data_IF_731347822607
#
_entry.id   IF_731347822607
#
_cell.length_a   1.000
_cell.length_b   1.000
_cell.length_c   1.000
_cell.angle_alpha   90.00
_cell.angle_beta   90.00
_cell.angle_gamma   90.00
#
_symmetry.space_group_name_H-M   'P 1'
#
loop_
_entity.id
_entity.type
_entity.pdbx_description
1 polymer ?
#
# COMPACT_ATOMS: atom_id res chain seq x y z
N UNK A 1 7.20 24.88 1.70
CA UNK A 1 6.78 24.91 3.79
C UNK A 1 8.55 24.55 3.92
N UNK A 2 9.29 23.55 3.36
CA UNK A 2 10.57 23.32 3.90
C UNK A 2 11.67 24.40 3.53
N UNK A 3 11.97 25.16 2.63
CA UNK A 3 12.88 25.54 2.50
C UNK A 3 12.47 27.50 3.36
N UNK A 4 11.49 27.43 3.88
CA UNK A 4 10.28 29.19 4.40
C UNK A 4 10.77 28.90 5.88
N UNK A 5 10.78 27.58 6.51
CA UNK A 5 10.60 27.56 7.59
C UNK A 5 12.03 27.20 8.55
N UNK A 6 12.73 26.60 7.52
CA UNK A 6 14.10 26.25 8.31
C UNK A 6 14.22 24.37 8.95
N UNK A 7 13.02 24.17 8.65
CA UNK A 7 12.68 22.46 9.59
C UNK A 7 13.77 21.40 8.86
N UNK A 8 14.52 20.64 9.97
CA UNK A 8 15.60 19.98 9.44
C UNK A 8 15.16 18.65 8.71
N UNK A 9 15.62 18.55 7.93
CA UNK A 9 15.88 17.11 6.81
C UNK A 9 14.85 16.20 7.29
N UNK A 10 15.16 15.69 8.63
CA UNK A 10 15.28 14.44 9.31
C UNK A 10 13.80 14.76 9.73
N UNK A 11 12.77 16.09 10.15
CA UNK A 11 11.69 16.34 10.64
C UNK A 11 10.68 16.58 9.23
N UNK A 12 11.22 16.63 8.11
CA UNK A 12 10.20 17.00 7.17
C UNK A 12 9.83 15.40 6.97
N UNK A 13 11.22 14.35 6.99
CA UNK A 13 10.81 12.97 6.32
C UNK A 13 9.82 12.13 7.57
N UNK A 14 9.83 12.42 8.96
CA UNK A 14 9.26 12.10 10.03
C UNK A 14 7.56 12.42 9.90
N UNK A 15 7.46 13.77 9.73
CA UNK A 15 6.24 14.24 9.64
C UNK A 15 5.74 13.47 8.08
N UNK A 16 6.40 13.53 6.77
CA UNK A 16 5.56 13.02 5.87
C UNK A 16 5.61 11.60 5.74
N UNK A 17 5.93 10.66 6.93
CA UNK A 17 6.28 9.42 7.31
C UNK A 17 4.99 9.44 8.05
N UNK A 18 4.37 10.31 9.08
CA UNK A 18 3.54 9.95 9.67
C UNK A 18 2.15 10.31 9.35
N UNK A 19 2.46 11.98 8.33
CA UNK A 19 1.10 11.77 7.88
C UNK A 19 -0.28 10.56 7.06
N UNK A 20 0.33 9.58 6.43
CA UNK A 20 -0.56 8.56 6.06
C UNK A 20 -1.09 7.14 7.66
N UNK A 21 -0.02 7.34 8.18
CA UNK A 21 -0.66 6.77 9.54
C UNK A 21 -2.22 7.45 10.04
N UNK A 22 -1.47 8.81 10.47
CA UNK A 22 -2.50 9.74 10.91
C UNK A 22 -3.75 9.50 10.15
N UNK A 23 -3.58 10.28 9.09
CA UNK A 23 -4.68 10.06 8.02
C UNK A 23 -5.63 8.54 8.40
N UNK A 24 -5.54 7.36 7.93
CA UNK A 24 -5.75 6.40 8.45
C UNK A 24 -6.16 6.20 9.70
N UNK A 25 -5.53 6.35 10.59
CA UNK A 25 -5.78 6.14 12.00
C UNK A 25 -5.29 4.72 12.21
N UNK A 26 -4.02 4.81 11.39
CA UNK A 26 -3.17 3.25 11.50
C UNK A 26 -4.12 2.41 11.12
N UNK A 27 -4.79 2.12 10.42
CA UNK A 27 -5.82 1.29 10.04
C UNK A 27 -5.39 0.04 8.99
N UNK A 28 -3.97 0.73 8.04
CA UNK A 28 -3.45 0.13 7.14
C UNK A 28 -2.21 -1.00 7.69
N UNK A 29 -1.50 -0.10 8.80
CA UNK A 29 -0.41 -0.56 9.36
C UNK A 29 -1.12 -1.82 10.13
N UNK A 30 -2.07 -1.68 10.63
CA UNK A 30 -2.24 -2.69 11.53
C UNK A 30 -2.25 -4.24 10.64
N UNK A 31 -3.41 -3.94 9.52
CA UNK A 31 -3.31 -4.95 8.74
C UNK A 31 -2.17 -5.45 8.28
N UNK A 32 -1.17 -4.44 7.96
CA UNK A 32 0.12 -4.70 7.45
C UNK A 32 0.74 -5.68 8.70
N UNK A 33 1.08 -5.38 9.81
CA UNK A 33 1.48 -5.92 10.92
C UNK A 33 1.06 -7.03 11.19
N UNK A 34 -0.33 -7.73 11.06
CA UNK A 34 -1.08 -8.96 11.28
C UNK A 34 -0.78 -9.57 10.23
N UNK A 35 -0.90 -9.26 8.73
CA UNK A 35 -0.94 -9.89 7.94
C UNK A 35 1.21 -10.60 7.77
N UNK A 36 1.92 -9.81 8.41
CA UNK A 36 3.56 -10.18 8.89
C UNK A 36 3.56 -10.91 9.49
N UNK A 37 2.88 -11.05 10.73
CA UNK A 37 3.12 -12.55 11.85
C UNK A 37 2.38 -13.42 11.00
N UNK A 38 1.70 -13.42 10.58
CA UNK A 38 0.54 -14.87 10.05
C UNK A 38 1.88 -15.41 8.56
N UNK A 39 2.06 -14.40 8.10
CA UNK A 39 2.86 -14.68 6.77
C UNK A 39 4.50 -15.59 7.31
N UNK A 40 4.76 -14.59 8.34
CA UNK A 40 5.96 -15.23 8.75
C UNK A 40 5.96 -16.43 9.63
N UNK A 41 4.65 -16.82 10.04
CA UNK A 41 4.50 -17.71 11.26
C UNK A 41 4.59 -19.56 10.59
N UNK A 42 5.41 -19.36 9.69
CA UNK A 42 5.57 -20.58 8.62
C UNK A 42 3.95 -21.60 8.99
N UNK A 43 3.24 -21.59 9.73
CA UNK A 43 1.99 -22.05 9.86
C UNK A 43 1.30 -22.78 8.59
N UNK A 44 0.12 -23.73 8.67
CA UNK A 44 -0.80 -23.78 7.43
C UNK A 44 -1.78 -22.81 7.36
N UNK A 45 -2.11 -22.29 6.39
CA UNK A 45 -3.35 -21.52 6.10
C UNK A 45 -4.62 -21.24 7.65
N UNK A 46 -5.24 -22.27 7.48
CA UNK A 46 -5.94 -22.34 8.39
C UNK A 46 -5.68 -21.23 10.25
N UNK A 47 -4.41 -22.04 10.53
CA UNK A 47 -3.41 -21.11 11.87
C UNK A 47 -2.76 -19.75 11.28
N UNK A 48 -2.73 -20.10 10.18
CA UNK A 48 -2.45 -18.36 9.49
C UNK A 48 -3.88 -17.89 9.87
N UNK A 49 -4.87 -17.70 9.16
CA UNK A 49 -6.39 -17.31 9.25
C UNK A 49 -6.72 -16.83 10.91
N UNK A 50 -6.36 -18.06 11.93
CA UNK A 50 -6.20 -17.80 13.11
C UNK A 50 -5.65 -16.53 13.15
N UNK A 51 -4.17 -16.18 13.20
CA UNK A 51 -3.41 -15.40 13.59
C UNK A 51 -3.99 -14.37 13.22
N UNK A 52 -4.53 -13.70 12.05
CA UNK A 52 -5.28 -12.53 11.62
C UNK A 52 -6.56 -12.30 12.44
N UNK A 53 -6.86 -13.28 13.21
CA UNK A 53 -7.92 -12.60 14.52
C UNK A 53 -7.45 -12.31 15.88
N UNK A 54 -6.28 -12.52 16.00
CA UNK A 54 -5.55 -12.60 16.91
C UNK A 54 -5.63 -11.18 17.55
N UNK A 55 -5.71 -10.98 18.61
CA UNK A 55 -5.24 -9.23 18.91
C UNK A 55 -3.74 -9.17 19.49
N UNK A 56 -2.91 -10.09 19.49
CA UNK A 56 -1.82 -10.38 20.50
C UNK A 56 -0.88 -9.77 18.88
N UNK A 57 -0.09 -8.77 19.31
CA UNK A 57 1.17 -8.74 18.19
C UNK A 57 2.22 -10.01 18.41
N UNK A 58 2.52 -9.97 17.31
CA UNK A 58 3.75 -11.25 17.39
C UNK A 58 5.42 -10.77 16.85
N UNK A 59 6.51 -10.99 17.49
CA UNK A 59 7.59 -10.23 16.60
C UNK A 59 7.63 -9.98 15.67
N UNK A 60 7.39 -10.83 14.48
CA UNK A 60 7.99 -10.34 13.06
C UNK A 60 6.88 -9.17 12.60
N UNK A 61 5.22 -9.24 13.34
CA UNK A 61 4.94 -7.86 12.82
C UNK A 61 5.58 -6.79 13.18
N UNK A 62 6.36 -6.69 14.60
CA UNK A 62 7.10 -5.50 15.28
C UNK A 62 8.59 -5.20 14.11
N UNK A 63 9.03 -6.65 14.17
CA UNK A 63 10.26 -6.69 13.17
C UNK A 63 9.92 -6.30 11.33
N UNK A 64 8.88 -6.42 11.19
CA UNK A 64 8.48 -6.25 9.56
C UNK A 64 8.39 -4.90 9.79
N UNK A 65 7.66 -4.06 10.37
CA UNK A 65 7.10 -2.31 11.09
C UNK A 65 7.97 -1.86 10.57
N UNK A 66 9.35 -2.10 11.59
CA UNK A 66 10.37 -1.60 11.72
C UNK A 66 11.12 -1.39 10.51
N UNK A 67 11.41 -2.38 9.61
CA UNK A 67 11.96 -2.73 8.35
C UNK A 67 11.29 -1.82 7.49
N UNK A 68 10.03 -2.04 7.27
CA UNK A 68 8.83 -0.64 6.43
C UNK A 68 8.94 0.65 6.57
N UNK A 69 9.11 1.20 7.83
CA UNK A 69 9.71 2.44 8.24
C UNK A 69 10.96 2.97 8.06
N UNK A 70 11.49 2.13 8.18
CA UNK A 70 13.11 2.57 7.60
C UNK A 70 13.13 2.59 6.62
N UNK A 71 13.00 1.81 5.17
CA UNK A 71 12.80 1.79 4.35
C UNK A 71 12.14 3.26 3.21
N UNK A 72 10.71 3.17 3.88
CA UNK A 72 9.50 4.15 3.56
C UNK A 72 10.32 5.82 3.41
N UNK A 73 10.92 5.48 4.88
CA UNK A 73 11.47 7.24 5.23
C UNK A 73 12.76 7.18 4.49
N UNK A 74 14.13 6.35 4.35
CA UNK A 74 14.84 6.26 3.05
C UNK A 74 14.35 6.53 1.67
N UNK A 75 13.39 6.15 1.76
CA UNK A 75 12.57 6.22 -0.01
C UNK A 75 12.22 7.74 -0.08
N UNK A 76 11.22 8.17 0.92
CA UNK A 76 10.60 9.23 0.97
C UNK A 76 12.08 10.30 1.08
N UNK A 77 13.03 10.62 1.45
CA UNK A 77 13.90 11.24 2.09
C UNK A 77 14.50 11.51 -0.13
N UNK A 78 14.24 10.73 -0.79
CA UNK A 78 15.05 11.13 -1.85
C UNK A 78 14.11 12.15 -2.69
N UNK A 79 12.60 11.92 -1.95
CA UNK A 79 11.29 12.76 -3.11
C UNK A 79 11.74 14.05 -2.73
N UNK A 80 12.71 14.67 -3.35
CA UNK A 80 13.32 15.92 -2.89
C UNK A 80 12.16 16.68 -3.69
N UNK A 81 12.27 16.39 -5.55
CA UNK A 81 11.48 17.17 -6.81
C UNK A 81 9.79 17.57 -6.74
N UNK A 82 9.80 18.65 -6.72
CA UNK A 82 7.91 18.92 -6.81
C UNK A 82 7.06 17.92 -7.46
N UNK A 83 7.58 17.34 -8.68
CA UNK A 83 7.44 16.45 -9.67
C UNK A 83 6.85 14.90 -9.30
N UNK A 84 8.03 14.70 -8.77
CA UNK A 84 8.34 13.62 -7.69
C UNK A 84 7.21 13.32 -6.59
N UNK A 85 7.10 14.16 -5.96
CA UNK A 85 6.11 14.60 -5.12
C UNK A 85 4.96 14.89 -4.95
N UNK A 86 4.02 15.34 -6.23
CA UNK A 86 2.75 15.16 -6.99
C UNK A 86 2.67 14.11 -7.45
N UNK A 87 3.61 13.02 -7.92
CA UNK A 87 3.42 12.01 -8.42
C UNK A 87 3.74 10.93 -7.31
N UNK A 88 4.29 11.39 -5.89
CA UNK A 88 4.08 10.51 -5.17
C UNK A 88 2.67 10.66 -4.35
N UNK A 89 2.36 11.79 -4.19
CA UNK A 89 0.91 12.41 -3.72
C UNK A 89 -0.19 11.50 -4.23
N UNK A 90 -0.16 11.28 -5.60
CA UNK A 90 -1.13 10.36 -6.21
C UNK A 90 -1.06 8.87 -5.93
N UNK A 91 0.07 7.92 -5.74
CA UNK A 91 0.16 7.10 -5.26
C UNK A 91 -0.34 6.28 -3.85
N UNK A 92 -0.85 7.23 -3.04
CA UNK A 92 -1.51 7.23 -1.90
C UNK A 92 -3.49 6.90 -2.78
N UNK A 93 -3.99 7.53 -3.79
CA UNK A 93 -5.06 7.61 -4.37
C UNK A 93 -4.62 5.84 -5.04
N UNK A 94 -3.73 5.84 -6.10
CA UNK A 94 -3.48 4.81 -6.80
C UNK A 94 -3.69 3.31 -5.48
N UNK A 95 -3.03 3.31 -4.90
CA UNK A 95 -2.89 2.47 -3.71
C UNK A 95 -4.20 1.61 -3.61
N UNK A 96 -5.24 2.93 -3.35
CA UNK A 96 -6.71 2.90 -2.74
C UNK A 96 -7.78 2.31 -3.71
N UNK A 97 -7.46 2.35 -5.08
CA UNK A 97 -8.31 2.18 -6.47
C UNK A 97 -7.67 0.78 -6.74
N UNK A 98 -6.23 0.55 -6.58
CA UNK A 98 -6.14 -1.11 -6.36
C UNK A 98 -6.44 -1.77 -5.65
N UNK A 99 -6.16 -1.27 -4.77
CA UNK A 99 -7.04 -2.40 -3.18
C UNK A 99 -8.61 -2.40 -3.43
N UNK A 100 -9.32 -1.39 -3.42
CA UNK A 100 -10.68 -1.70 -4.20
C UNK A 100 -11.13 -2.49 -5.49
N UNK A 101 -10.18 -2.22 -6.36
CA UNK A 101 -10.34 -3.44 -7.55
C UNK A 101 -10.01 -4.53 -7.02
N UNK A 102 -8.87 -5.10 -6.02
CA UNK A 102 -8.70 -6.18 -5.50
C UNK A 102 -10.02 -6.37 -4.13
N UNK A 103 -10.03 -6.62 -3.92
CA UNK A 103 -12.16 -6.13 -2.94
C UNK A 103 -13.03 -6.66 -3.88
N UNK A 104 -13.21 -6.20 -4.99
CA UNK A 104 -14.46 -6.36 -6.06
C UNK A 104 -13.69 -7.81 -6.56
N UNK A 105 -12.91 -8.16 -7.25
CA UNK A 105 -12.33 -9.13 -8.02
C UNK A 105 -11.57 -10.30 -7.48
N UNK A 106 -10.69 -10.34 -6.77
CA UNK A 106 -10.33 -11.62 -6.07
C UNK A 106 -11.24 -12.23 -4.82
N UNK A 107 -10.82 -13.66 -4.86
CA UNK A 107 -11.55 -14.13 -3.68
C UNK A 107 -11.22 -14.11 -2.30
N UNK A 108 -12.51 -14.06 -1.47
CA UNK A 108 -12.11 -14.02 -0.41
C UNK A 108 -11.72 -14.66 0.56
N UNK A 109 -10.97 -14.90 1.73
CA UNK A 109 -10.36 -15.74 1.84
C UNK A 109 -11.15 -16.06 3.37
N UNK A 110 -11.89 -15.43 3.84
CA UNK A 110 -12.95 -16.00 4.73
C UNK A 110 -14.25 -15.55 4.11
N UNK A 111 -15.47 -16.37 4.76
CA UNK A 111 -17.02 -16.06 4.59
C UNK A 111 -17.39 -15.13 5.45
N UNK A 112 -16.91 -14.57 6.25
CA UNK A 112 -17.18 -13.21 7.18
C UNK A 112 -16.37 -12.02 7.28
N UNK A 113 -16.16 -11.39 7.99
CA UNK A 113 -16.06 -10.18 7.97
C UNK A 113 -16.40 -8.64 7.59
N UNK A 114 -16.10 -7.67 7.64
CA UNK A 114 -16.27 -6.26 6.76
C UNK A 114 -16.05 -6.42 5.44
N UNK A 115 -14.93 -6.79 4.79
CA UNK A 115 -14.09 -7.23 3.47
C UNK A 115 -15.20 -8.00 2.56
N UNK A 116 -15.72 -9.01 3.19
CA UNK A 116 -16.66 -10.05 2.75
C UNK A 116 -18.16 -9.33 2.71
N UNK A 117 -18.50 -8.86 3.61
CA UNK A 117 -19.65 -8.11 3.71
C UNK A 117 -19.88 -6.64 2.46
N UNK A 118 -18.67 -6.00 2.78
CA UNK A 118 -18.28 -5.10 1.33
C UNK A 118 -18.27 -5.71 -0.13
N UNK A 119 -17.87 -6.58 0.12
CA UNK A 119 -17.47 -7.34 -1.19
C UNK A 119 -18.97 -8.17 -2.03
N UNK A 120 -20.26 -8.57 -0.68
CA UNK A 120 -21.37 -9.17 -1.29
C UNK A 120 -22.40 -8.36 -2.05
N UNK A 121 -21.99 -7.24 -0.74
CA UNK A 121 -23.08 -5.51 -1.08
C UNK A 121 -22.88 -5.09 -2.85
N UNK A 122 -21.76 -5.07 -2.86
CA UNK A 122 -21.43 -4.15 -3.69
C UNK A 122 -21.63 -4.51 -5.14
N UNK A 123 -22.28 -3.50 -6.34
CA UNK A 123 -22.27 -3.59 -7.17
C UNK A 123 -21.11 -3.92 -8.07
N UNK A 124 -20.36 -4.94 -7.84
CA UNK A 124 -18.65 -5.28 -8.37
C UNK A 124 -18.65 -5.00 -9.88
N UNK A 125 -19.26 -4.66 -11.17
CA UNK A 125 -19.38 -4.48 -11.82
C UNK A 125 -19.20 -3.11 -12.21
N UNK A 126 -19.93 -2.14 -11.41
CA UNK A 126 -20.04 -0.68 -11.55
C UNK A 126 -18.71 -0.16 -10.63
N UNK A 127 -18.35 -0.56 -9.38
CA UNK A 127 -17.92 -0.16 -8.78
C UNK A 127 -15.85 -0.76 -9.57
N UNK A 128 -16.05 -1.59 -10.09
CA UNK A 128 -14.96 -2.06 -10.71
C UNK A 128 -14.50 -1.11 -11.82
N UNK A 129 -15.77 -0.47 -12.76
CA UNK A 129 -15.78 0.49 -13.75
C UNK A 129 -15.13 1.57 -13.28
N UNK A 130 -15.94 1.99 -12.08
CA UNK A 130 -15.52 3.13 -11.32
C UNK A 130 -13.97 3.25 -11.13
N UNK A 131 -13.65 2.52 -10.55
CA UNK A 131 -12.28 2.37 -10.16
C UNK A 131 -11.22 2.41 -10.92
N UNK A 132 -11.34 1.49 -12.36
CA UNK A 132 -10.21 1.42 -14.07
C UNK A 132 -10.56 3.25 -14.04
N UNK A 133 -11.66 3.64 -14.04
CA UNK A 133 -11.71 5.39 -15.05
C UNK A 133 -11.31 5.87 -13.78
N UNK A 134 -11.53 6.02 -12.61
CA UNK A 134 -10.38 6.88 -11.72
C UNK A 134 -9.17 6.53 -12.16
N UNK A 135 -8.73 5.38 -12.35
CA UNK A 135 -7.33 5.03 -12.30
C UNK A 135 -6.53 5.75 -13.40
N UNK A 136 -7.04 5.17 -14.49
CA UNK A 136 -6.69 5.77 -16.12
C UNK A 136 -6.50 7.45 -16.40
N UNK A 137 -7.67 8.25 -15.47
CA UNK A 137 -7.72 9.47 -14.80
C UNK A 137 -6.55 10.31 -14.76
N UNK A 138 -6.33 9.54 -13.52
CA UNK A 138 -5.14 9.55 -12.58
C UNK A 138 -3.90 9.34 -13.48
N UNK A 139 -3.93 8.30 -13.72
CA UNK A 139 -2.47 7.83 -14.70
C UNK A 139 -2.29 9.06 -16.29
N UNK A 140 -3.57 9.17 -16.48
CA UNK A 140 -3.23 10.46 -17.43
C UNK A 140 -3.15 11.61 -17.56
N UNK A 141 -2.74 12.32 -15.61
CA UNK A 141 -2.52 13.75 -15.22
C UNK A 141 -1.00 13.27 -14.93
N UNK A 142 -0.79 11.96 -14.52
CA UNK A 142 0.78 11.97 -14.35
C UNK A 142 1.40 11.93 -15.16
N UNK A 143 0.94 11.29 -16.26
CA UNK A 143 2.17 11.72 -17.34
C UNK A 143 2.00 12.77 -17.75
N UNK A 144 1.48 13.57 -17.54
CA UNK A 144 1.45 15.37 -18.13
C UNK A 144 2.36 15.77 -17.01
N UNK A 145 2.53 15.10 -15.64
CA UNK A 145 3.36 15.90 -14.47
C UNK A 145 4.86 15.25 -14.80
N UNK A 146 4.98 14.02 -15.11
CA UNK A 146 6.73 13.90 -15.72
C UNK A 146 6.32 12.04 -15.86
N UNK A 147 6.86 11.57 -17.15
CA UNK A 147 6.62 10.83 -17.84
C UNK A 147 7.61 9.53 -17.11
N UNK A 148 9.04 9.85 -16.91
CA UNK A 148 10.09 8.89 -15.77
C UNK A 148 9.20 8.77 -14.61
N UNK A 149 8.66 9.55 -13.68
CA UNK A 149 7.78 8.99 -12.38
C UNK A 149 6.82 8.66 -13.04
N UNK A 150 6.13 8.92 -13.56
CA UNK A 150 4.51 8.03 -13.99
C UNK A 150 4.67 6.67 -14.33
N UNK A 151 6.09 6.79 -15.18
CA UNK A 151 6.17 4.99 -16.07
C UNK A 151 6.53 4.03 -14.73
N UNK A 152 7.87 5.27 -13.34
CA UNK A 152 8.25 4.04 -12.30
C UNK A 152 6.89 3.77 -11.09
N UNK A 153 6.06 4.56 -11.19
CA UNK A 153 5.41 4.41 -10.21
C UNK A 153 4.15 3.24 -10.68
N UNK A 154 3.70 3.42 -11.76
CA UNK A 154 2.92 2.45 -12.50
C UNK A 154 3.63 1.36 -12.71
N UNK A 155 4.44 1.24 -13.28
CA UNK A 155 5.82 -0.33 -12.41
C UNK A 155 5.37 -0.60 -11.36
N UNK A 156 6.29 -0.32 -10.43
CA UNK A 156 5.92 -0.67 -8.39
C UNK A 156 4.62 -1.20 -8.25
N UNK A 157 3.57 -0.21 -8.66
CA UNK A 157 2.37 -0.95 -8.39
C UNK A 157 1.61 -1.68 -9.05
N UNK A 158 2.02 -1.75 -10.77
CA UNK A 158 1.35 -2.78 -11.15
C UNK A 158 1.98 -4.28 -10.23
N UNK A 159 3.54 -4.05 -10.43
CA UNK A 159 4.33 -5.61 -9.63
C UNK A 159 3.75 -5.39 -8.12
N UNK A 160 3.27 -4.64 -7.55
CA UNK A 160 2.68 -4.92 -5.89
C UNK A 160 1.78 -5.43 -6.39
N UNK A 161 0.88 -5.04 -7.06
CA UNK A 161 -0.57 -5.54 -6.91
C UNK A 161 -0.78 -7.17 -7.68
N UNK A 162 0.25 -7.69 -8.41
CA UNK A 162 0.21 -9.29 -9.15
C UNK A 162 1.40 -9.83 -7.68
N UNK A 163 2.12 -9.13 -7.18
CA UNK A 163 2.57 -9.57 -6.09
C UNK A 163 2.31 -10.17 -5.07
N UNK A 164 0.58 -8.97 -4.26
CA UNK A 164 -0.10 -9.48 -3.36
C UNK A 164 -1.11 -10.62 -4.20
N UNK A 165 -1.38 -10.54 -5.13
CA UNK A 165 -2.57 -11.59 -5.72
C UNK A 165 -1.82 -12.71 -5.72
N UNK A 166 -0.38 -13.34 -5.90
CA UNK A 166 0.06 -14.49 -5.79
C UNK A 166 0.33 -15.20 -4.65
N UNK A 167 0.99 -13.93 -3.56
CA UNK A 167 0.79 -14.28 -2.38
C UNK A 167 0.14 -14.42 -1.43
N UNK A 168 -1.22 -13.55 -1.70
CA UNK A 168 -1.80 -14.17 -1.10
C UNK A 168 -3.00 -15.28 -1.33
N UNK A 169 -3.36 -16.07 -2.58
CA UNK A 169 -3.69 -17.13 -3.30
C UNK A 169 -3.13 -17.91 -2.09
N UNK A 170 -1.78 -17.95 -2.68
CA UNK A 170 -0.99 -19.21 -2.01
C UNK A 170 -0.96 -19.29 -0.27
N UNK A 171 -0.88 -18.54 0.00
CA UNK A 171 -0.94 -18.37 2.22
C UNK A 171 -2.01 -18.67 2.39
N UNK A 172 -3.59 -17.84 1.90
CA UNK A 172 -4.33 -17.91 2.59
C UNK A 172 -5.82 -18.21 1.88
N UNK A 173 -4.87 -18.43 0.47
CA UNK A 173 -6.65 -18.99 -0.64
C UNK A 173 -7.25 -18.05 -1.09
N UNK A 174 -7.02 -16.37 -0.67
CA UNK A 174 -7.69 -15.50 -0.84
C UNK A 174 -7.40 -14.32 -0.04
N UNK A 175 -7.88 -13.17 -0.51
CA UNK A 175 -7.84 -11.75 0.22
C UNK A 175 -8.83 -11.85 1.47
N UNK A 176 -8.31 -10.75 2.84
CA UNK A 176 -9.10 -10.26 3.77
C UNK A 176 -9.18 -9.04 3.88
N UNK A 177 -9.60 -8.12 5.21
CA UNK A 177 -9.40 -6.77 5.62
C UNK A 177 -7.65 -6.56 5.33
N UNK A 178 -7.18 -6.79 6.47
CA UNK A 178 -6.21 -7.14 7.14
C UNK A 178 -4.97 -7.46 5.65
N UNK A 179 -5.06 -7.90 5.22
CA UNK A 179 -4.52 -8.46 3.70
C UNK A 179 -4.37 -7.24 2.65
N UNK A 180 -5.46 -6.90 2.65
CA UNK A 180 -5.74 -5.53 1.95
C UNK A 180 -5.35 -4.13 2.55
N UNK A 181 -5.17 -3.41 3.53
CA UNK A 181 -3.99 -2.84 4.39
C UNK A 181 -2.68 -2.95 4.60
N UNK A 182 -1.93 -4.72 4.23
CA UNK A 182 -0.99 -4.96 3.90
C UNK A 182 -0.34 -3.95 2.35
N UNK A 183 -1.49 -4.54 1.62
CA UNK A 183 -1.29 -3.71 0.20
C UNK A 183 -1.06 -2.84 -0.42
N UNK A 184 -1.97 -1.84 0.56
CA UNK A 184 -1.45 -0.68 0.63
C UNK A 184 -0.47 0.07 0.68
N UNK A 185 -0.02 -0.86 2.01
CA UNK A 185 1.24 -0.11 2.68
C UNK A 185 2.41 -0.87 1.68
N UNK A 186 2.85 -2.40 1.25
CA UNK A 186 3.56 -2.15 0.16
C UNK A 186 3.73 -1.82 -0.92
N UNK A 187 2.74 -1.17 -1.43
CA UNK A 187 2.38 -0.81 -2.66
C UNK A 187 3.25 0.66 -2.47
N UNK A 188 2.61 1.78 -1.50
CA UNK A 188 3.14 2.76 -1.01
C UNK A 188 4.71 2.78 -1.23
N UNK A 189 5.21 1.82 -0.44
CA UNK A 189 7.08 1.52 0.05
C UNK A 189 7.07 1.44 -1.42
N UNK A 190 6.63 0.72 -2.44
CA UNK A 190 7.58 0.09 -3.26
C UNK A 190 7.48 1.39 -4.59
N UNK A 191 6.47 2.34 -4.12
CA UNK A 191 6.00 3.17 -5.22
C UNK A 191 7.13 4.62 -4.57
N UNK A 192 7.13 4.74 -3.65
CA UNK A 192 8.04 5.75 -2.71
C UNK A 192 9.52 5.10 -3.09
N UNK A 193 9.90 3.70 -3.27
CA UNK A 193 11.19 3.05 -3.48
C UNK A 193 11.49 3.56 -4.84
N UNK A 194 10.48 2.96 -6.09
CA UNK A 194 10.58 3.48 -7.46
C UNK A 194 10.93 4.99 -7.74
N UNK A 195 10.05 6.06 -6.35
CA UNK A 195 10.29 7.26 -7.43
C UNK A 195 11.62 8.33 -7.09
N UNK A 196 12.10 7.42 -5.60
CA UNK A 196 13.22 8.15 -5.03
C UNK A 196 14.48 7.24 -6.01
N UNK A 197 14.67 6.03 -6.01
CA UNK A 197 15.42 5.74 -7.89
C UNK A 197 15.61 6.36 -8.65
N UNK A 198 14.49 6.72 -9.66
CA UNK A 198 14.15 7.43 -10.58
C UNK A 198 15.18 8.70 -10.05
N UNK A 199 14.73 9.53 -8.78
CA UNK A 199 15.31 10.66 -8.87
C UNK A 199 16.86 11.11 -8.47
N UNK A 200 17.79 9.34 -8.49
CA UNK A 200 18.81 9.66 -8.91
C UNK A 200 18.92 9.57 -10.14
N UNK A 201 18.73 9.43 -11.45
CA UNK A 201 19.24 9.08 -12.50
C UNK A 201 18.66 10.39 -12.92
N UNK A 202 17.95 11.24 -12.93
CA UNK A 202 17.38 12.07 -13.47
C UNK A 202 17.50 13.38 -12.66
#
# INVERSE_FOLDING_TARGET
IYSHFGVADICYVCIGALIPIAVTGGFHIDGFMDTMDAFHSYKPREEKLAILKDSHIGAFAVIMLAAYGLLFMGAFSQIINDKAFIVFCAGFFISRCLSGIAVVSFKSAKSDGLLFMFADTAHRTIVRAALYIQLALCMAVLFIVSLPYAVAMIIAAALSFWYYYVKTKKELGGITGDTAGYFVCICECAMAVALGGVSFII
#
